data_IF_668092153822
#
_entry.id   IF_668092153822
#
_cell.length_a   1.000
_cell.length_b   1.000
_cell.length_c   1.000
_cell.angle_alpha   90.00
_cell.angle_beta   90.00
_cell.angle_gamma   90.00
#
_symmetry.space_group_name_H-M   'P 1'
#
loop_
_entity.id
_entity.type
_entity.pdbx_description
1 polymer ?
#
# COMPACT_ATOMS: atom_id res chain seq x y z
N UNK A 1 10.39 3.37 21.41
CA UNK A 1 8.95 2.39 20.90
C UNK A 1 8.46 3.71 20.39
N UNK A 2 7.57 3.21 19.66
CA UNK A 2 7.07 3.77 18.51
C UNK A 2 5.41 3.51 19.00
N UNK A 3 4.69 5.08 18.03
CA UNK A 3 2.81 4.46 18.07
C UNK A 3 2.35 3.27 17.55
N UNK A 4 3.32 2.70 16.67
CA UNK A 4 3.07 1.43 16.18
C UNK A 4 3.42 0.53 16.84
N UNK A 5 4.25 -0.05 17.72
CA UNK A 5 4.69 -0.68 18.36
C UNK A 5 3.84 -1.04 19.73
N UNK A 6 3.18 -0.46 19.76
CA UNK A 6 2.21 -0.49 20.65
C UNK A 6 0.61 -0.74 20.59
N UNK A 7 0.57 -0.47 19.31
CA UNK A 7 -0.39 -1.23 18.55
C UNK A 7 -0.46 -2.46 18.28
N UNK A 8 0.65 -2.67 17.45
CA UNK A 8 1.06 -4.00 17.27
C UNK A 8 0.76 -5.26 18.42
N UNK A 9 1.23 -4.42 19.77
CA UNK A 9 1.53 -5.35 21.27
C UNK A 9 0.16 -5.47 21.24
N UNK A 10 -0.86 -4.82 21.21
CA UNK A 10 -2.19 -4.78 22.21
C UNK A 10 -3.00 -5.45 20.84
N UNK A 11 -3.14 -5.31 19.48
CA UNK A 11 -3.91 -6.17 18.72
C UNK A 11 -3.42 -7.71 17.93
N UNK A 12 -2.16 -7.92 18.43
CA UNK A 12 -1.74 -9.31 17.72
C UNK A 12 -2.61 -10.41 18.98
N UNK A 13 -2.52 -10.46 20.20
CA UNK A 13 -3.10 -11.08 21.03
C UNK A 13 -4.29 -11.43 21.12
N UNK A 14 -5.31 -10.50 20.45
CA UNK A 14 -6.64 -10.24 20.47
C UNK A 14 -7.57 -10.89 18.78
N UNK A 15 -6.49 -11.24 18.06
CA UNK A 15 -6.76 -11.75 17.13
C UNK A 15 -6.93 -13.63 16.95
N UNK A 16 -8.07 -13.78 17.12
CA UNK A 16 -8.87 -15.24 17.51
C UNK A 16 -8.54 -15.74 15.44
N UNK A 17 -7.28 -16.52 15.70
CA UNK A 17 -7.54 -17.33 14.13
C UNK A 17 -8.06 -18.24 14.02
N UNK A 18 -8.77 -18.79 12.36
CA UNK A 18 -9.71 -19.83 12.16
C UNK A 18 -8.84 -21.12 12.63
N UNK A 19 -9.20 -22.11 12.95
CA UNK A 19 -9.10 -23.25 13.55
C UNK A 19 -8.26 -23.88 12.12
N UNK A 20 -6.95 -23.94 12.50
CA UNK A 20 -5.90 -24.64 11.80
C UNK A 20 -5.28 -23.41 10.82
N UNK A 21 -5.49 -22.30 10.67
CA UNK A 21 -4.84 -21.06 10.05
C UNK A 21 -3.60 -20.56 10.98
N UNK A 22 -2.17 -20.44 10.54
CA UNK A 22 -1.24 -20.03 10.84
C UNK A 22 -0.91 -18.69 11.19
N UNK A 23 -0.55 -17.94 11.56
CA UNK A 23 -0.26 -16.11 11.05
C UNK A 23 0.20 -15.74 9.62
N UNK A 24 1.13 -16.82 9.43
CA UNK A 24 1.76 -16.94 7.79
C UNK A 24 1.05 -16.91 7.36
N UNK A 25 -0.61 -16.95 7.47
CA UNK A 25 -1.57 -17.76 6.68
C UNK A 25 -2.43 -16.23 6.21
N UNK A 26 -2.41 -15.62 7.45
CA UNK A 26 -3.10 -14.35 7.71
C UNK A 26 -2.50 -13.31 6.69
N UNK A 27 -0.58 -13.22 5.89
CA UNK A 27 0.10 -12.65 5.39
C UNK A 27 -0.35 -12.86 4.44
N UNK A 28 -0.56 -14.12 3.34
CA UNK A 28 -1.08 -13.94 2.71
C UNK A 28 -2.25 -13.77 1.78
N UNK A 29 -2.56 -12.74 0.47
CA UNK A 29 -3.44 -12.14 0.05
C UNK A 29 -4.01 -13.17 -0.63
N UNK A 30 -4.34 -14.14 -0.53
CA UNK A 30 -5.03 -15.17 -1.65
C UNK A 30 -5.65 -16.03 -0.66
N UNK A 31 -5.68 -15.69 1.01
CA UNK A 31 -6.83 -16.00 1.68
C UNK A 31 -7.27 -14.84 2.36
N UNK A 32 -9.12 -15.20 2.52
CA UNK A 32 -9.99 -14.03 2.42
C UNK A 32 -9.54 -14.29 4.12
N UNK A 33 -9.90 -12.65 4.55
CA UNK A 33 -9.30 -12.28 6.41
C UNK A 33 -10.38 -13.42 6.71
N UNK A 34 -10.43 -13.51 8.53
CA UNK A 34 -12.16 -14.02 9.00
C UNK A 34 -12.57 -12.88 9.19
N UNK A 35 -13.85 -13.03 8.82
CA UNK A 35 -15.14 -11.99 9.58
C UNK A 35 -14.99 -11.68 11.06
N UNK A 36 -15.08 -10.22 10.98
CA UNK A 36 -14.41 -9.33 12.53
C UNK A 36 -13.36 -9.05 12.05
N UNK A 37 -12.04 -9.24 11.64
CA UNK A 37 -11.13 -8.98 11.49
C UNK A 37 -10.12 -8.17 10.38
N UNK A 38 -10.88 -8.31 9.72
CA UNK A 38 -10.68 -8.30 7.74
C UNK A 38 -9.90 -6.63 8.11
N UNK A 39 -10.56 -5.55 8.48
CA UNK A 39 -9.65 -4.43 8.49
C UNK A 39 -7.92 -4.33 9.48
N UNK A 40 -8.15 -4.86 10.43
CA UNK A 40 -6.73 -5.56 11.55
C UNK A 40 -5.60 -6.23 10.21
N UNK A 41 -6.39 -7.10 9.87
CA UNK A 41 -5.48 -8.30 8.90
C UNK A 41 -5.14 -7.12 7.65
N UNK A 42 -6.46 -6.87 7.21
CA UNK A 42 -5.84 -5.67 5.97
C UNK A 42 -4.31 -4.57 6.13
N UNK A 43 -4.58 -4.08 7.31
CA UNK A 43 -3.74 -2.67 8.07
C UNK A 43 -2.08 -3.75 8.54
N UNK A 44 -2.18 -5.10 9.03
CA UNK A 44 -0.88 -5.87 9.32
C UNK A 44 -0.42 -6.21 8.08
N UNK A 45 -1.36 -6.73 6.86
CA UNK A 45 -0.41 -6.82 5.66
C UNK A 45 0.31 -5.48 5.15
N UNK A 46 -0.29 -4.25 5.02
CA UNK A 46 -0.01 -2.99 4.71
C UNK A 46 1.53 -2.86 5.48
N UNK A 47 1.11 -3.13 6.72
CA UNK A 47 2.42 -2.51 7.50
C UNK A 47 3.50 -3.74 7.48
N UNK A 48 3.97 -4.82 7.55
CA UNK A 48 4.33 -6.12 7.14
C UNK A 48 4.49 -5.63 5.29
N UNK A 49 3.90 -5.62 4.33
CA UNK A 49 4.31 -5.23 3.30
C UNK A 49 5.49 -3.52 3.25
N UNK A 50 5.12 -2.74 3.87
CA UNK A 50 5.90 -1.58 4.13
C UNK A 50 7.16 -1.70 4.76
N UNK A 51 7.51 -3.13 5.67
CA UNK A 51 8.71 -3.36 6.21
C UNK A 51 8.66 -2.53 7.94
N UNK A 52 7.43 -1.95 8.28
CA UNK A 52 7.12 -0.94 9.31
C UNK A 52 7.66 -0.26 8.85
N UNK A 53 7.94 0.88 7.37
CA UNK A 53 8.25 2.30 6.99
C UNK A 53 6.60 2.59 7.13
N UNK A 54 6.43 3.73 7.90
CA UNK A 54 5.52 4.70 7.58
C UNK A 54 5.99 6.16 7.12
N UNK A 55 7.19 6.55 6.54
CA UNK A 55 7.58 7.67 5.83
C UNK A 55 6.89 7.66 4.95
N UNK A 56 6.06 8.85 4.82
CA UNK A 56 5.28 9.25 3.65
C UNK A 56 6.00 9.73 2.84
N UNK A 57 5.98 9.48 1.39
CA UNK A 57 7.05 10.22 0.07
C UNK A 57 7.26 11.78 0.19
N UNK A 58 7.30 12.11 1.39
CA UNK A 58 7.84 13.73 1.45
C UNK A 58 8.82 13.90 0.94
N UNK A 59 9.03 15.16 0.53
CA UNK A 59 10.15 16.08 -0.49
C UNK A 59 9.91 15.80 -1.96
N UNK A 60 10.91 16.33 -2.48
CA UNK A 60 10.96 16.88 -4.17
C UNK A 60 11.34 15.15 -4.59
N UNK A 61 10.69 14.83 -5.73
CA UNK A 61 10.82 13.67 -6.44
C UNK A 61 11.70 14.29 -7.71
N UNK A 62 13.30 13.74 -7.70
CA UNK A 62 14.28 14.44 -8.66
C UNK A 62 14.69 13.05 -9.77
N UNK A 63 14.15 11.74 -9.40
CA UNK A 63 14.54 11.02 -9.97
C UNK A 63 13.59 9.71 -9.76
N UNK A 64 13.67 8.79 -11.08
CA UNK A 64 13.01 7.63 -10.75
C UNK A 64 13.44 6.36 -9.50
N UNK A 65 14.60 6.63 -8.97
CA UNK A 65 15.08 6.25 -7.82
C UNK A 65 14.26 6.18 -6.75
N UNK A 66 13.92 7.62 -6.62
CA UNK A 66 13.19 8.22 -5.73
C UNK A 66 12.09 7.85 -5.42
N UNK A 67 11.43 7.83 -6.56
CA UNK A 67 10.11 6.57 -6.76
C UNK A 67 10.44 5.26 -6.26
N UNK A 68 11.62 4.63 -7.01
CA UNK A 68 12.09 3.25 -6.43
C UNK A 68 12.07 3.00 -5.47
N UNK A 69 12.91 3.82 -4.54
CA UNK A 69 13.39 3.63 -2.86
C UNK A 69 11.73 3.79 -1.90
N UNK A 70 10.92 4.08 -2.49
CA UNK A 70 9.72 4.15 -1.53
C UNK A 70 8.92 3.30 -1.87
N UNK A 71 8.90 2.83 -3.52
CA UNK A 71 7.85 1.63 -3.66
C UNK A 71 8.55 0.17 -3.29
N UNK A 72 9.73 0.05 -3.66
CA UNK A 72 10.38 -1.44 -3.44
C UNK A 72 10.19 -1.83 -2.43
N UNK A 73 10.11 -1.07 -1.30
CA UNK A 73 9.48 -2.03 0.09
C UNK A 73 7.91 -2.37 0.30
N UNK A 74 7.49 -1.55 -0.17
CA UNK A 74 5.79 -1.86 0.14
C UNK A 74 5.57 -2.63 -0.78
N UNK A 75 6.03 -3.03 -2.04
CA UNK A 75 4.87 -3.45 -3.21
C UNK A 75 6.00 -3.87 -3.58
N UNK A 76 7.01 -4.49 -3.72
CA UNK A 76 8.16 -5.39 -4.37
C UNK A 76 8.38 -6.81 -4.08
N UNK A 77 7.08 -6.96 -3.14
CA UNK A 77 7.33 -8.35 -2.87
C UNK A 77 5.76 -9.17 -2.98
N UNK A 78 4.83 -7.88 -3.77
CA UNK A 78 3.16 -8.54 -4.18
C UNK A 78 3.47 -9.39 -5.50
N UNK A 79 2.60 -10.12 -5.26
CA UNK A 79 2.86 -11.29 -6.80
C UNK A 79 1.45 -11.09 -7.41
N UNK A 80 0.87 -9.96 -7.25
CA UNK A 80 -0.47 -9.70 -8.10
C UNK A 80 0.40 -8.44 -8.53
N UNK A 81 0.15 -7.90 -10.28
CA UNK A 81 0.64 -6.58 -10.80
C UNK A 81 -0.38 -5.32 -10.16
N UNK A 82 0.10 -4.29 -9.54
CA UNK A 82 -0.93 -2.88 -9.34
C UNK A 82 -0.40 -1.99 -10.51
N UNK A 83 -1.24 -0.99 -10.00
CA UNK A 83 -1.36 0.58 -11.10
C UNK A 83 -1.18 1.48 -10.07
N UNK A 84 -0.35 2.32 -9.32
CA UNK A 84 -0.02 3.70 -9.08
C UNK A 84 0.49 4.49 -9.57
N UNK A 85 -0.56 5.82 -8.95
CA UNK A 85 -0.45 6.45 -9.47
C UNK A 85 0.09 7.81 -8.29
N UNK A 86 1.33 8.32 -8.55
CA UNK A 86 1.82 9.50 -7.38
C UNK A 86 1.86 10.90 -8.14
N UNK A 87 0.37 11.40 -7.56
CA UNK A 87 -0.13 12.55 -7.76
C UNK A 87 1.04 13.65 -7.51
N UNK A 88 1.53 15.10 -8.21
CA UNK A 88 2.60 15.99 -7.85
C UNK A 88 2.36 17.63 -8.36
N UNK A 89 2.84 18.59 -7.56
CA UNK A 89 2.37 19.70 -7.70
C UNK A 89 3.23 20.38 -8.41
N UNK A 90 3.76 21.91 -8.83
CA UNK A 90 4.11 22.61 -9.61
C UNK A 90 6.29 21.90 -9.16
N UNK A 91 6.27 21.69 -7.65
CA UNK A 91 7.44 21.69 -6.88
C UNK A 91 8.11 19.88 -7.44
N UNK A 92 7.52 18.78 -7.78
CA UNK A 92 7.68 17.57 -7.89
C UNK A 92 7.73 17.11 -6.32
N UNK A 93 6.55 17.76 -5.75
CA UNK A 93 6.52 16.91 -4.45
C UNK A 93 5.15 16.29 -4.32
N UNK A 94 4.59 15.19 -3.60
CA UNK A 94 3.99 14.54 -3.75
C UNK A 94 2.97 14.71 -3.51
N UNK A 95 1.76 14.61 -3.84
CA UNK A 95 0.45 15.40 -3.37
C UNK A 95 -0.88 14.26 -2.83
N UNK A 96 -0.61 13.30 -3.58
CA UNK A 96 -1.01 12.12 -3.36
C UNK A 96 -0.57 10.62 -3.99
N UNK A 97 -0.77 9.89 -2.87
CA UNK A 97 -0.33 8.53 -3.84
C UNK A 97 -1.21 7.37 -4.06
N UNK A 98 -1.92 6.88 -4.88
CA UNK A 98 -3.22 6.40 -4.85
C UNK A 98 -2.60 4.83 -5.69
N UNK A 99 -3.45 3.57 -5.51
CA UNK A 99 -3.60 2.51 -6.36
C UNK A 99 -4.88 2.55 -6.82
N UNK A 100 -4.56 2.61 -8.25
CA UNK A 100 -5.69 3.09 -9.13
C UNK A 100 -6.33 1.88 -9.79
N UNK A 101 -5.20 0.13 -9.88
CA UNK A 101 -5.98 -0.36 -10.80
C UNK A 101 -5.32 -1.53 -10.03
N UNK A 102 -5.10 -2.83 -9.38
CA UNK A 102 -4.79 -4.07 -9.02
C UNK A 102 -5.70 -5.25 -10.21
N UNK A 103 -3.98 -5.82 -10.45
CA UNK A 103 -4.33 -6.66 -11.65
C UNK A 103 -4.19 -8.31 -11.19
N UNK A 104 -4.70 -8.95 -11.95
CA UNK A 104 -4.41 -11.02 -12.02
C UNK A 104 -3.00 -10.30 -11.77
N UNK A 105 -2.48 -12.22 -11.94
CA UNK A 105 -1.08 -12.02 -12.28
C UNK A 105 -0.19 -12.08 -13.37
N UNK A 106 -1.13 -11.79 -14.37
CA UNK A 106 -1.00 -11.58 -15.91
C UNK A 106 -1.13 -10.22 -16.81
N UNK A 107 -1.98 -9.95 -15.97
CA UNK A 107 -2.14 -7.83 -16.50
C UNK A 107 -2.85 -7.24 -15.62
N UNK A 108 -2.89 -5.88 -15.48
CA UNK A 108 -3.41 -4.87 -14.84
C UNK A 108 -4.02 -3.72 -15.57
N UNK A 109 -5.47 -4.04 -16.12
CA UNK A 109 -5.69 -3.01 -16.87
C UNK A 109 -6.27 -1.60 -16.13
N UNK A 110 -6.10 -0.33 -16.82
CA UNK A 110 -5.76 0.75 -16.70
C UNK A 110 -6.47 1.95 -17.44
N UNK A 111 -7.25 2.41 -16.95
CA UNK A 111 -8.11 3.72 -17.95
C UNK A 111 -7.34 4.98 -17.82
N UNK A 112 -7.54 5.96 -18.69
CA UNK A 112 -6.77 7.37 -18.54
C UNK A 112 -7.53 7.96 -17.52
N UNK A 113 -9.16 7.52 -17.39
CA UNK A 113 -9.71 8.36 -16.20
C UNK A 113 -9.68 7.78 -15.08
N UNK A 114 -9.18 6.71 -14.91
CA UNK A 114 -8.61 5.95 -13.47
C UNK A 114 -7.20 6.98 -12.88
N UNK A 115 -6.47 6.94 -14.21
CA UNK A 115 -5.22 7.64 -13.82
C UNK A 115 -5.26 9.24 -13.67
N UNK A 116 -6.12 9.47 -14.25
CA UNK A 116 -6.04 11.58 -14.06
C UNK A 116 -7.26 11.77 -13.03
N UNK A 117 -7.92 11.05 -13.02
CA UNK A 117 -9.00 11.69 -11.44
C UNK A 117 -8.01 11.94 -10.40
N UNK A 118 -7.41 11.11 -9.68
CA UNK A 118 -6.94 11.41 -8.58
C UNK A 118 -5.91 12.95 -9.13
N UNK A 119 -5.44 13.26 -9.90
CA UNK A 119 -4.40 14.21 -10.36
C UNK A 119 -5.61 15.59 -10.19
N UNK A 120 -6.90 15.46 -10.99
CA UNK A 120 -8.18 16.85 -11.06
C UNK A 120 -8.34 16.85 -9.94
N UNK A 121 -8.84 15.86 -8.19
CA UNK A 121 -9.27 15.76 -6.99
C UNK A 121 -8.36 16.65 -6.26
N UNK A 122 -7.04 16.76 -6.71
CA UNK A 122 -5.95 16.80 -5.81
C UNK A 122 -5.73 18.02 -6.20
N UNK A 123 -5.57 18.72 -7.37
CA UNK A 123 -5.43 20.00 -8.33
C UNK A 123 -4.01 19.74 -8.30
N UNK A 124 -3.43 18.60 -8.83
CA UNK A 124 -2.55 18.58 -9.18
C UNK A 124 -1.76 18.44 -10.94
N UNK A 125 -0.63 18.99 -10.66
CA UNK A 125 -0.02 19.12 -12.46
C UNK A 125 0.58 18.21 -13.11
N UNK A 126 1.24 17.04 -12.38
CA UNK A 126 1.46 15.73 -12.92
C UNK A 126 1.85 14.48 -12.32
N UNK A 127 1.16 13.76 -13.15
CA UNK A 127 1.98 12.49 -12.75
C UNK A 127 2.93 11.09 -12.15
N UNK A 128 3.87 10.65 -12.02
CA UNK A 128 4.30 9.24 -12.18
C UNK A 128 3.22 7.87 -11.98
#
# INVERSE_FOLDING_TARGET
MTRIDELIRVLLPQLELPPGARPADVLDHAVPPPEGVAEQVEALRALVRSGGRDDALTGRLCSSRDVAAYFQPRIGAMRVESFWVVALNAKNMATAIVEVARGGPASCPVTPREVLRPLILNGSLAAI
#
